data_IF_942824790245
#
_entry.id   IF_942824790245
#
_cell.length_a   1.000
_cell.length_b   1.000
_cell.length_c   1.000
_cell.angle_alpha   90.00
_cell.angle_beta   90.00
_cell.angle_gamma   90.00
#
_symmetry.space_group_name_H-M   'P 1'
#
loop_
_entity.id
_entity.type
_entity.pdbx_description
1 polymer ?
#
# COMPACT_ATOMS: atom_id res chain seq x y z
N UNK A 1 2.75 -9.70 9.21
CA UNK A 1 2.66 -10.34 8.08
C UNK A 1 1.45 -9.32 7.65
N UNK A 2 0.85 -8.57 6.94
CA UNK A 2 -0.33 -8.06 7.22
C UNK A 2 -1.73 -8.51 6.27
N UNK A 3 -0.94 -9.36 5.18
CA UNK A 3 -1.85 -9.89 3.80
C UNK A 3 -2.47 -10.60 4.39
N UNK A 4 -2.80 -11.35 5.46
CA UNK A 4 -4.08 -12.13 6.10
C UNK A 4 -4.57 -10.50 6.42
N UNK A 5 -5.34 -9.70 6.46
CA UNK A 5 -6.18 -8.65 6.68
C UNK A 5 -7.16 -8.62 5.08
N UNK A 6 -6.05 -8.56 4.39
CA UNK A 6 -6.35 -8.49 2.63
C UNK A 6 -7.96 -8.89 2.19
N UNK A 7 -8.99 -7.98 2.12
CA UNK A 7 -10.52 -8.53 2.00
C UNK A 7 -10.47 -8.12 0.00
N UNK A 8 -9.82 -7.33 -0.30
CA UNK A 8 -10.12 -7.31 -2.17
C UNK A 8 -8.38 -7.06 -2.49
N UNK A 9 -8.02 -8.07 -3.56
CA UNK A 9 -6.99 -8.45 -4.43
C UNK A 9 -7.68 -8.35 -5.63
N UNK A 10 -6.15 -7.30 -6.23
CA UNK A 10 -6.27 -7.16 -7.52
C UNK A 10 -5.01 -7.44 -8.09
N UNK A 11 -4.93 -8.54 -9.22
CA UNK A 11 -3.94 -9.12 -10.13
C UNK A 11 -3.79 -8.64 -11.41
N UNK A 12 -2.82 -7.44 -11.75
CA UNK A 12 -2.29 -7.41 -13.19
C UNK A 12 -1.63 -8.31 -13.66
N UNK A 13 -2.18 -8.38 -14.83
CA UNK A 13 -1.08 -9.98 -15.66
C UNK A 13 -0.66 -9.53 -17.51
N UNK A 14 0.00 -9.32 -18.45
CA UNK A 14 0.50 -9.30 -19.55
C UNK A 14 0.63 -10.66 -19.98
N UNK A 15 -0.08 -11.44 -20.92
CA UNK A 15 -0.77 -12.53 -21.56
C UNK A 15 -0.70 -13.28 -19.77
N UNK A 16 0.27 -14.25 -20.05
CA UNK A 16 0.54 -15.27 -18.70
C UNK A 16 1.50 -14.87 -17.22
N UNK A 17 1.92 -13.64 -17.86
CA UNK A 17 2.91 -12.72 -16.55
C UNK A 17 2.72 -12.19 -15.35
N UNK A 18 3.02 -12.45 -14.15
CA UNK A 18 1.76 -11.42 -13.44
C UNK A 18 2.90 -10.47 -13.44
N UNK A 19 2.46 -8.97 -13.11
CA UNK A 19 3.32 -7.67 -13.34
C UNK A 19 3.00 -6.93 -12.27
N UNK A 20 1.56 -6.75 -11.75
CA UNK A 20 1.62 -6.01 -10.79
C UNK A 20 0.28 -6.36 -9.64
N UNK A 21 0.39 -5.98 -8.34
CA UNK A 21 -1.06 -6.42 -7.17
C UNK A 21 -1.29 -5.23 -6.42
N UNK A 22 -2.54 -5.24 -6.42
CA UNK A 22 -3.18 -3.85 -5.61
C UNK A 22 -3.70 -4.93 -4.01
N UNK A 23 -3.89 -4.52 -3.00
CA UNK A 23 -3.94 -5.08 -1.88
C UNK A 23 -5.14 -4.25 -0.93
N UNK A 24 -5.99 -4.13 -0.70
CA UNK A 24 -7.05 -3.15 0.49
C UNK A 24 -7.30 -4.71 1.24
N UNK A 25 -7.87 -3.72 2.31
CA UNK A 25 -8.93 -4.04 3.59
C UNK A 25 -9.97 -3.15 3.43
N UNK A 26 -11.10 -4.02 3.37
CA UNK A 26 -12.36 -2.73 3.68
C UNK A 26 -13.39 -3.19 4.73
N UNK A 27 -13.30 -2.00 5.49
CA UNK A 27 -14.32 -2.39 6.64
C UNK A 27 -15.49 -3.16 5.95
N UNK A 28 -15.93 -4.17 7.35
CA UNK A 28 -17.63 -4.77 6.87
C UNK A 28 -17.49 -6.16 5.58
N UNK A 29 -16.15 -6.28 5.18
CA UNK A 29 -15.70 -6.73 3.67
C UNK A 29 -15.31 -8.28 4.34
N UNK A 30 -16.22 -9.22 4.15
CA UNK A 30 -15.59 -10.92 4.46
C UNK A 30 -13.77 -10.98 3.68
N UNK A 31 -13.12 -11.44 4.88
CA UNK A 31 -11.57 -11.90 4.50
C UNK A 31 -11.28 -12.72 2.96
N UNK A 32 -10.85 -12.35 1.82
CA UNK A 32 -10.91 -13.35 1.45
C UNK A 32 -9.71 -14.37 1.37
N UNK A 33 -10.46 -15.86 0.64
CA UNK A 33 -9.69 -16.91 1.14
C UNK A 33 -8.18 -17.24 0.89
N UNK A 34 -7.64 -18.00 1.42
CA UNK A 34 -6.14 -17.97 1.74
C UNK A 34 -5.71 -18.57 0.00
N UNK A 35 -6.27 -19.48 -0.13
CA UNK A 35 -5.57 -19.89 -1.28
C UNK A 35 -5.34 -18.79 -2.84
N UNK A 36 -6.08 -17.61 -2.84
CA UNK A 36 -5.54 -17.28 -3.73
C UNK A 36 -4.37 -15.91 -3.66
N UNK A 37 -4.60 -15.71 -2.42
CA UNK A 37 -3.55 -15.16 -1.95
C UNK A 37 -1.86 -16.19 -1.15
N UNK A 38 -2.37 -16.79 -1.19
CA UNK A 38 -1.09 -17.54 -1.73
C UNK A 38 -0.46 -17.90 -3.08
N UNK A 39 -1.44 -17.95 -4.14
CA UNK A 39 -0.84 -17.57 -5.38
C UNK A 39 -0.25 -16.42 -5.98
N UNK A 40 -0.77 -15.75 -5.09
CA UNK A 40 -0.13 -14.48 -5.26
C UNK A 40 1.00 -13.96 -4.76
N UNK A 41 0.81 -15.04 -3.35
CA UNK A 41 2.21 -14.49 -2.67
C UNK A 41 3.67 -15.22 -2.86
N UNK A 42 3.17 -16.40 -3.57
CA UNK A 42 4.63 -17.33 -3.96
C UNK A 42 5.15 -16.11 -5.47
N UNK A 43 4.01 -15.63 -6.23
CA UNK A 43 4.37 -15.00 -7.61
C UNK A 43 5.42 -13.56 -6.93
N UNK A 44 4.79 -12.83 -5.97
CA UNK A 44 5.18 -12.04 -5.06
C UNK A 44 6.13 -12.08 -4.57
N UNK A 45 6.78 -13.00 -4.01
CA UNK A 45 7.87 -13.16 -2.74
C UNK A 45 9.08 -13.01 -3.31
N UNK A 46 9.45 -13.53 -4.52
CA UNK A 46 10.06 -13.45 -5.14
C UNK A 46 10.72 -11.81 -5.17
N UNK A 47 9.74 -11.51 -6.02
CA UNK A 47 9.98 -9.78 -6.36
C UNK A 47 10.42 -8.48 -5.23
N UNK A 48 9.49 -9.34 -3.80
CA UNK A 48 9.37 -8.31 -2.78
C UNK A 48 10.43 -8.79 -2.05
N UNK A 49 11.36 -9.53 -1.69
CA UNK A 49 12.81 -9.87 -1.46
C UNK A 49 13.54 -8.27 -1.64
N UNK A 50 13.46 -8.48 -2.56
CA UNK A 50 14.05 -7.06 -3.70
C UNK A 50 14.05 -5.86 -2.79
N UNK A 51 12.46 -5.65 -2.55
CA UNK A 51 12.14 -3.97 -2.18
C UNK A 51 12.37 -4.05 -0.27
N UNK A 52 12.24 -5.31 0.24
CA UNK A 52 11.39 -5.42 1.86
C UNK A 52 12.81 -5.27 2.43
N UNK A 53 14.22 -6.02 1.79
CA UNK A 53 15.36 -6.04 2.51
C UNK A 53 16.19 -4.82 3.70
N UNK A 54 15.63 -4.50 4.68
CA UNK A 54 16.37 -3.07 6.08
C UNK A 54 15.31 -2.42 6.21
N UNK A 55 14.22 -2.61 6.31
CA UNK A 55 13.41 -1.29 6.81
C UNK A 55 13.79 -1.97 8.74
N UNK A 56 13.62 -1.32 9.64
CA UNK A 56 13.64 -1.44 10.64
C UNK A 56 12.47 -0.92 10.89
N UNK A 57 11.77 -2.24 11.71
CA UNK A 57 10.14 -2.15 11.60
C UNK A 57 9.32 -1.68 12.43
N UNK A 58 9.72 -1.86 13.64
CA UNK A 58 9.35 -1.04 15.08
C UNK A 58 9.11 0.58 15.18
N UNK A 59 9.94 0.94 14.65
CA UNK A 59 9.43 3.08 14.56
C UNK A 59 8.96 3.46 13.67
N UNK A 60 8.58 2.12 12.60
CA UNK A 60 8.06 2.55 11.20
C UNK A 60 6.62 2.41 11.87
N UNK A 61 6.41 1.16 12.75
CA UNK A 61 4.89 1.34 12.95
C UNK A 61 4.48 1.77 14.38
N UNK A 62 4.80 2.33 14.94
CA UNK A 62 4.77 3.03 15.86
C UNK A 62 4.13 4.56 15.48
N UNK A 63 4.90 5.13 14.01
CA UNK A 63 5.17 6.67 13.40
C UNK A 63 3.65 6.21 12.72
N UNK A 64 3.45 5.05 12.13
CA UNK A 64 2.02 4.73 11.64
C UNK A 64 0.45 4.50 12.05
N UNK A 65 0.72 3.69 13.46
CA UNK A 65 -0.02 3.97 14.13
C UNK A 65 -0.65 5.52 15.09
N UNK A 66 0.29 6.40 15.13
CA UNK A 66 0.03 7.31 15.55
C UNK A 66 -0.18 8.85 14.54
N UNK A 67 0.00 8.43 13.36
CA UNK A 67 -0.78 9.18 12.13
C UNK A 67 -1.89 9.11 12.01
N UNK A 68 -2.35 7.52 11.99
CA UNK A 68 -3.73 6.89 12.19
C UNK A 68 -4.66 7.26 13.06
N UNK A 69 -4.36 7.04 14.60
CA UNK A 69 -4.84 8.12 15.24
C UNK A 69 -5.21 9.72 14.88
N UNK A 70 -4.20 10.26 14.72
CA UNK A 70 -4.31 11.93 14.71
C UNK A 70 -5.51 12.14 13.48
N UNK A 71 -5.73 11.09 12.62
CA UNK A 71 -6.32 10.91 11.22
C UNK A 71 -7.73 10.65 11.62
N UNK A 72 -7.63 9.50 12.37
CA UNK A 72 -8.83 9.24 12.58
C UNK A 72 -9.77 10.43 13.84
N UNK A 73 -9.31 11.12 14.10
CA UNK A 73 -9.82 12.19 15.26
C UNK A 73 -10.86 13.12 14.37
N UNK A 74 -10.72 13.18 12.92
CA UNK A 74 -11.31 13.85 12.47
C UNK A 74 -12.22 13.30 10.84
N UNK A 75 -11.81 12.07 11.28
CA UNK A 75 -11.69 10.78 9.64
C UNK A 75 -12.54 9.55 10.04
N UNK A 76 -13.27 9.21 9.66
CA UNK A 76 -13.98 7.72 9.21
C UNK A 76 -13.92 7.10 8.12
N UNK A 77 -12.34 6.57 7.73
CA UNK A 77 -11.99 5.89 6.65
C UNK A 77 -12.51 4.34 6.77
N UNK A 78 -13.19 4.02 5.41
CA UNK A 78 -13.72 2.86 5.27
C UNK A 78 -13.01 1.57 4.95
N UNK A 79 -11.81 2.22 4.61
CA UNK A 79 -10.49 1.14 4.45
C UNK A 79 -9.54 1.93 4.03
N UNK A 80 -8.21 0.62 4.00
CA UNK A 80 -7.05 0.72 4.07
C UNK A 80 -6.07 0.12 2.61
N UNK A 81 -5.50 0.87 1.47
CA UNK A 81 -4.57 0.07 0.52
C UNK A 81 -3.84 0.03 1.38
N UNK A 82 -3.40 -1.52 1.86
CA UNK A 82 -2.46 -2.01 2.32
C UNK A 82 -0.62 -2.00 1.43
N UNK A 83 -1.21 -2.30 0.06
CA UNK A 83 -0.18 -2.51 -0.88
C UNK A 83 -0.27 -2.54 -1.80
N UNK A 84 0.54 -1.75 -2.73
CA UNK A 84 0.36 -1.52 -4.35
C UNK A 84 1.54 -1.74 -5.29
N UNK A 85 2.22 -2.51 -6.30
CA UNK A 85 3.02 -2.82 -6.65
C UNK A 85 3.11 -3.05 -7.86
N UNK A 86 3.75 -3.01 -8.66
CA UNK A 86 4.18 -2.94 -10.35
C UNK A 86 5.56 -3.25 -10.46
N UNK A 87 5.87 -4.49 -11.35
CA UNK A 87 7.35 -4.90 -12.26
C UNK A 87 7.66 -3.72 -13.21
N UNK A 88 8.63 -3.02 -12.27
CA UNK A 88 9.43 -1.94 -13.39
C UNK A 88 9.55 -2.95 -14.87
N UNK A 89 10.15 -4.06 -14.85
CA UNK A 89 10.59 -4.52 -15.66
C UNK A 89 10.31 -4.75 -16.75
N UNK A 90 8.87 -5.28 -16.21
CA UNK A 90 7.99 -5.35 -17.82
C UNK A 90 7.83 -4.76 -19.02
N UNK A 91 8.45 -3.62 -18.80
CA UNK A 91 8.42 -2.86 -20.14
C UNK A 91 6.91 -2.06 -20.34
N UNK A 92 5.98 -2.25 -19.42
CA UNK A 92 4.37 -1.74 -19.47
C UNK A 92 3.93 -0.73 -18.74
N UNK A 93 4.38 0.69 -18.90
CA UNK A 93 3.78 1.77 -18.40
C UNK A 93 1.73 1.72 -17.89
N UNK A 94 2.35 2.27 -16.59
CA UNK A 94 0.31 2.29 -15.84
C UNK A 94 -0.09 1.47 -15.32
N UNK A 95 0.75 -0.06 -15.11
CA UNK A 95 0.21 -1.09 -14.96
C UNK A 95 -0.38 -0.31 -12.84
N UNK A 96 -0.13 0.07 -12.28
CA UNK A 96 -0.04 0.80 -10.74
C UNK A 96 -1.20 1.86 -10.81
N UNK A 97 -1.49 2.33 -12.41
CA UNK A 97 -2.13 3.42 -12.23
C UNK A 97 -3.70 2.00 -12.72
N UNK A 98 -4.12 1.41 -13.62
CA UNK A 98 -4.69 0.38 -13.67
C UNK A 98 -5.46 -0.30 -12.75
N UNK A 99 -4.55 -0.65 -12.01
CA UNK A 99 -4.77 -1.73 -10.54
C UNK A 99 -5.70 -0.58 -9.83
N UNK A 100 -5.05 0.64 -9.89
CA UNK A 100 -5.99 1.45 -8.62
C UNK A 100 -7.05 2.20 -9.32
N UNK A 101 -7.01 2.47 -10.60
CA UNK A 101 -8.56 2.26 -11.37
C UNK A 101 -9.65 1.40 -11.21
N UNK A 102 -9.31 0.66 -11.15
CA UNK A 102 -9.79 -0.85 -11.20
C UNK A 102 -10.62 -1.04 -9.23
N UNK A 103 -9.76 -0.66 -8.69
CA UNK A 103 -9.99 -0.76 -7.40
C UNK A 103 -11.33 0.29 -6.96
N UNK A 104 -10.94 1.87 -7.44
CA UNK A 104 -11.39 2.83 -7.03
C UNK A 104 -12.89 2.62 -7.79
N UNK A 105 -13.22 1.70 -8.74
CA UNK A 105 -14.98 1.47 -9.45
C UNK A 105 -15.16 1.13 -8.94
N UNK A 106 -14.99 -0.29 -8.09
CA UNK A 106 -15.79 -0.76 -7.20
C UNK A 106 -16.19 0.06 -5.80
N UNK A 107 -15.20 0.70 -5.73
CA UNK A 107 -15.26 1.31 -4.33
C UNK A 107 -15.64 2.73 -3.75
N UNK A 108 -16.44 3.44 -4.84
CA UNK A 108 -16.64 4.61 -5.17
C UNK A 108 -17.51 4.68 -3.36
N UNK A 109 -17.60 6.23 -3.39
CA UNK A 109 -17.96 6.71 -2.55
C UNK A 109 -17.19 6.77 -1.05
N UNK A 110 -16.52 5.62 -1.12
CA UNK A 110 -15.47 5.16 -0.07
C UNK A 110 -14.42 6.51 0.98
N UNK A 111 -14.06 6.57 1.65
CA UNK A 111 -13.42 7.26 2.32
C UNK A 111 -11.82 6.48 2.11
N UNK A 112 -10.74 6.00 1.78
CA UNK A 112 -9.57 5.27 2.06
C UNK A 112 -8.27 5.56 2.04
N UNK A 113 -7.38 5.17 3.29
CA UNK A 113 -6.28 5.86 3.49
C UNK A 113 -4.97 4.49 3.23
N UNK A 114 -4.07 4.89 3.12
CA UNK A 114 -2.66 4.29 2.96
C UNK A 114 -1.46 4.66 3.53
N UNK A 115 -0.38 4.04 3.76
CA UNK A 115 0.90 4.62 4.53
C UNK A 115 1.81 4.06 3.02
N UNK A 116 2.74 5.09 3.40
CA UNK A 116 4.28 5.34 2.12
C UNK A 116 5.36 6.29 3.20
N UNK A 117 6.01 5.86 2.66
CA UNK A 117 7.36 7.43 2.81
C UNK A 117 7.92 7.85 1.98
N UNK A 118 8.90 9.22 2.01
CA UNK A 118 9.38 10.01 0.94
C UNK A 118 10.47 8.92 0.27
N UNK A 119 10.97 7.84 0.88
CA UNK A 119 12.11 6.87 -0.02
C UNK A 119 11.01 5.95 -0.92
N UNK A 120 9.54 6.37 -1.01
CA UNK A 120 8.82 5.43 -2.18
C UNK A 120 8.83 6.68 -3.23
N UNK A 121 7.93 6.09 -4.24
CA UNK A 121 7.37 6.98 -4.73
C UNK A 121 6.05 7.43 -4.57
N UNK A 122 6.04 8.41 -3.96
CA UNK A 122 4.77 8.40 -3.51
C UNK A 122 3.90 9.97 -3.68
N UNK A 123 4.87 10.54 -4.64
CA UNK A 123 3.96 11.67 -5.96
C UNK A 123 3.15 10.81 -6.92
N UNK A 124 3.25 9.51 -7.07
CA UNK A 124 2.58 8.76 -7.56
C UNK A 124 0.94 8.66 -7.08
N UNK A 125 0.44 8.72 -5.95
CA UNK A 125 -0.45 9.28 -4.81
C UNK A 125 -0.72 10.32 -5.23
N UNK A 126 0.03 11.01 -5.21
CA UNK A 126 -0.65 12.63 -5.50
C UNK A 126 -1.12 13.42 -6.81
N UNK A 127 -0.51 12.17 -7.50
CA UNK A 127 -0.68 12.53 -9.52
C UNK A 127 -2.12 11.67 -9.34
N UNK A 128 -2.68 11.15 -8.16
CA UNK A 128 -3.87 10.52 -8.25
C UNK A 128 -4.81 10.57 -7.60
N UNK A 129 -4.42 12.17 -6.99
CA UNK A 129 -5.97 12.76 -6.51
C UNK A 129 -5.81 12.51 -4.90
N UNK A 130 -4.71 11.66 -4.20
CA UNK A 130 -4.91 11.40 -2.76
C UNK A 130 -4.07 12.62 -2.41
N UNK A 131 -4.63 12.75 -1.12
CA UNK A 131 -4.13 14.03 -0.44
C UNK A 131 -3.07 13.51 0.93
N UNK A 132 -1.94 14.39 1.35
CA UNK A 132 -0.82 14.14 2.60
C UNK A 132 -1.91 14.52 4.03
N UNK A 133 -2.57 13.32 4.21
CA UNK A 133 -3.29 13.72 5.39
C UNK A 133 -2.31 13.93 6.90
N UNK A 134 -1.48 12.96 7.36
CA UNK A 134 -0.53 13.19 8.10
C UNK A 134 1.01 12.88 7.53
N UNK A 135 2.45 13.54 8.82
CA UNK A 135 3.68 12.88 8.15
C UNK A 135 3.98 12.63 9.75
N UNK A 136 5.21 12.00 9.89
CA UNK A 136 5.52 12.04 10.48
C UNK A 136 7.24 11.53 10.79
N UNK A 137 8.51 12.05 11.24
CA UNK A 137 9.94 12.14 11.10
C UNK A 137 10.11 10.87 12.03
N UNK A 138 11.18 9.75 11.29
CA UNK A 138 11.30 8.97 12.41
C UNK A 138 12.84 8.77 11.54
N UNK A 139 13.44 7.92 12.68
CA UNK A 139 14.79 7.58 12.50
C UNK A 139 15.30 5.92 12.66
N UNK A 140 15.01 5.32 11.51
CA UNK A 140 15.11 3.99 11.02
C UNK A 140 16.95 3.62 11.57
N UNK A 141 16.78 2.44 12.02
CA UNK A 141 18.42 1.79 12.73
C UNK A 141 18.23 0.97 12.08
N UNK A 142 19.32 0.52 10.88
CA UNK A 142 19.56 -0.70 10.57
C UNK A 142 21.25 -1.17 10.93
N UNK A 143 21.25 -0.78 11.95
CA UNK A 143 22.33 -1.67 13.00
C UNK A 143 23.96 -1.01 12.33
N UNK A 144 24.05 -0.33 11.23
CA UNK A 144 25.69 0.16 10.97
C UNK A 144 25.42 1.30 10.64
N UNK A 145 23.89 2.08 10.14
CA UNK A 145 23.33 3.13 9.52
C UNK A 145 22.18 3.76 10.34
N UNK A 146 21.94 5.29 11.27
CA UNK A 146 21.05 5.48 10.89
C UNK A 146 20.21 6.51 9.89
N UNK A 147 19.29 5.67 9.28
CA UNK A 147 18.81 7.05 8.32
C UNK A 147 17.51 7.53 8.69
N UNK A 148 17.28 8.87 8.08
CA UNK A 148 16.13 9.58 8.47
C UNK A 148 15.31 9.60 7.57
N UNK A 149 13.99 9.01 7.67
CA UNK A 149 12.44 8.94 7.02
C UNK A 149 11.35 9.87 7.25
N UNK A 150 10.67 9.74 6.45
CA UNK A 150 9.62 10.26 6.19
C UNK A 150 8.14 9.99 6.15
N UNK A 151 7.48 9.26 7.42
CA UNK A 151 6.26 8.43 7.21
C UNK A 151 5.22 9.15 6.54
N UNK A 152 4.22 9.09 5.32
CA UNK A 152 3.03 9.77 4.97
C UNK A 152 2.17 9.03 5.28
N UNK A 153 0.83 9.56 5.57
CA UNK A 153 -0.72 9.06 5.60
C UNK A 153 -0.95 9.62 4.47
N UNK A 154 -1.10 9.32 3.37
CA UNK A 154 -2.52 9.50 2.27
C UNK A 154 -3.86 9.30 2.23
N UNK A 155 -4.67 9.97 2.23
CA UNK A 155 -5.87 9.55 1.58
C UNK A 155 -6.74 10.33 0.67
N UNK A 156 -7.75 9.58 0.23
CA UNK A 156 -8.54 10.04 -0.64
C UNK A 156 -10.17 9.46 -0.39
N UNK A 157 -11.05 10.33 -1.24
CA UNK A 157 -12.37 9.60 -1.25
C UNK A 157 -12.28 9.53 -2.75
N UNK A 158 -12.91 8.34 -2.92
CA UNK A 158 -13.48 7.82 -4.07
C UNK A 158 -14.72 8.45 -4.53
N UNK A 159 -14.55 9.00 -5.85
CA UNK A 159 -15.67 10.04 -6.66
C UNK A 159 -16.23 8.57 -7.21
#
# INVERSE_FOLDING_TARGET
MEMNRATKVYGAYVGDAFVGVLLADMKGEPKRHQSILKQVYVKMFDWLQHLVAGKGVGAYDDANQDMFRSFCRNNSPDGEIIFLAADPDCGIKGIGTALLTAFESEESGKLVYLYTDDACTYQFYEHRGFSRSESRDVTVDLGKKKVPLKCLLYSKRIL
#
